data_IF_008270302444
#
_entry.id   IF_008270302444
#
_cell.length_a   1.000
_cell.length_b   1.000
_cell.length_c   1.000
_cell.angle_alpha   90.00
_cell.angle_beta   90.00
_cell.angle_gamma   90.00
#
_symmetry.space_group_name_H-M   'P 1'
#
loop_
_entity.id
_entity.type
_entity.pdbx_description
1 polymer ?
#
# COMPACT_ATOMS: atom_id res chain seq x y z
N UNK A 1 3.05 -10.20 4.24
CA UNK A 1 3.56 -9.77 5.61
C UNK A 1 5.21 -9.90 5.97
N UNK A 2 6.03 -8.76 6.22
CA UNK A 2 7.27 -9.25 6.51
C UNK A 2 7.79 -8.42 7.15
N UNK A 3 8.86 -8.90 8.16
CA UNK A 3 9.83 -7.64 9.44
C UNK A 3 10.42 -7.28 8.91
N UNK A 4 10.71 -5.93 9.39
CA UNK A 4 11.75 -5.20 9.40
C UNK A 4 12.59 -4.85 10.85
N UNK A 5 13.57 -4.32 11.05
CA UNK A 5 13.90 -4.20 12.42
C UNK A 5 13.23 -2.60 12.99
N UNK A 6 12.54 -2.83 14.50
CA UNK A 6 11.98 -1.98 14.50
C UNK A 6 12.32 -0.68 14.45
N UNK A 7 13.00 0.50 14.64
CA UNK A 7 13.34 1.34 14.12
C UNK A 7 13.51 1.33 12.80
N UNK A 8 13.39 0.99 11.83
CA UNK A 8 12.84 1.15 10.23
C UNK A 8 11.42 0.70 10.06
N UNK A 9 10.82 0.52 11.24
CA UNK A 9 8.90 0.71 10.89
C UNK A 9 8.15 1.12 9.94
N UNK A 10 8.83 2.75 10.00
CA UNK A 10 8.06 3.37 8.92
C UNK A 10 8.43 3.01 7.43
N UNK A 11 9.69 1.89 7.22
CA UNK A 11 9.10 1.69 5.50
C UNK A 11 9.21 -0.01 5.40
N UNK A 12 8.64 -0.43 6.39
CA UNK A 12 7.78 -1.74 6.37
C UNK A 12 6.95 -2.11 5.59
N UNK A 13 6.24 -1.12 4.53
CA UNK A 13 5.71 -1.15 3.31
C UNK A 13 6.53 -1.90 2.30
N UNK A 14 7.49 -1.30 2.39
CA UNK A 14 8.46 -1.56 1.15
C UNK A 14 9.08 -2.99 1.29
N UNK A 15 9.37 -3.85 1.73
CA UNK A 15 9.94 -5.45 1.80
C UNK A 15 8.92 -5.67 1.69
N UNK A 16 7.50 -5.10 1.97
CA UNK A 16 6.24 -5.92 2.05
C UNK A 16 5.74 -6.14 0.40
N UNK A 17 5.90 -4.77 -0.20
CA UNK A 17 5.11 -4.84 -1.10
C UNK A 17 6.36 -5.39 -2.46
N UNK A 18 7.42 -5.22 -2.48
CA UNK A 18 8.98 -6.07 -2.90
C UNK A 18 8.43 -7.49 -3.06
N UNK A 19 7.94 -8.45 -1.84
CA UNK A 19 7.84 -9.28 -1.52
C UNK A 19 6.76 -10.55 -2.09
N UNK A 20 5.30 -9.24 -2.08
CA UNK A 20 4.50 -9.46 -2.40
C UNK A 20 4.31 -9.46 -4.59
N UNK A 21 5.02 -8.43 -4.81
CA UNK A 21 5.55 -8.57 -6.62
C UNK A 21 6.27 -9.50 -6.90
N UNK A 22 7.40 -9.96 -6.10
CA UNK A 22 8.40 -10.99 -6.79
C UNK A 22 7.27 -12.32 -6.60
N UNK A 23 6.58 -12.79 -5.75
CA UNK A 23 6.16 -14.27 -5.54
C UNK A 23 4.99 -13.63 -6.55
N UNK A 24 3.80 -12.92 -6.75
CA UNK A 24 3.01 -12.74 -8.18
C UNK A 24 3.66 -12.58 -9.18
N UNK A 25 4.95 -12.23 -9.97
CA UNK A 25 6.39 -12.25 -10.84
C UNK A 25 5.43 -11.37 -11.72
N UNK A 26 4.98 -9.87 -10.74
CA UNK A 26 5.17 -8.38 -11.03
C UNK A 26 5.96 -7.66 -10.77
N UNK A 27 5.91 -6.36 -11.65
CA UNK A 27 6.46 -5.40 -11.39
C UNK A 27 5.33 -4.14 -10.71
N UNK A 28 6.08 -2.83 -9.98
CA UNK A 28 4.98 -1.79 -9.66
C UNK A 28 4.74 -1.09 -10.98
N UNK A 29 4.67 -1.49 -12.31
CA UNK A 29 4.59 -1.24 -13.45
C UNK A 29 2.68 -1.51 -13.60
N UNK A 30 2.82 -2.59 -13.76
CA UNK A 30 1.47 -3.48 -13.82
C UNK A 30 0.73 -3.07 -12.27
N UNK A 31 1.03 -2.62 -11.59
CA UNK A 31 -0.02 -1.91 -10.27
C UNK A 31 -0.92 -0.78 -10.91
N UNK A 32 -2.34 -0.50 -10.93
CA UNK A 32 -3.15 0.70 -11.50
C UNK A 32 -3.03 1.64 -10.10
N UNK A 33 -3.20 1.18 -9.13
CA UNK A 33 -3.48 1.84 -7.97
C UNK A 33 -2.65 1.38 -6.59
N UNK A 34 -2.18 2.33 -5.85
CA UNK A 34 -1.65 2.25 -4.23
C UNK A 34 -2.44 2.67 -3.27
N UNK A 35 -3.01 1.91 -2.25
CA UNK A 35 -3.41 2.84 -1.27
C UNK A 35 -2.53 2.46 0.04
N UNK A 36 -1.12 3.29 0.07
CA UNK A 36 -0.25 2.90 1.40
C UNK A 36 -1.14 4.10 2.18
N UNK A 37 -1.02 2.99 3.64
CA UNK A 37 -1.39 4.14 4.95
C UNK A 37 -0.47 5.22 5.37
N UNK A 38 -0.97 6.30 5.47
CA UNK A 38 -0.02 7.40 5.98
C UNK A 38 -0.06 7.38 7.30
N UNK A 39 1.08 7.22 7.94
CA UNK A 39 1.50 7.38 9.14
C UNK A 39 2.81 8.32 9.62
N UNK A 40 3.15 8.91 8.68
CA UNK A 40 3.53 10.01 8.88
C UNK A 40 4.07 10.19 6.84
N UNK A 41 3.79 11.90 6.77
CA UNK A 41 4.35 11.97 5.60
C UNK A 41 5.64 11.59 5.05
N UNK A 42 6.86 11.56 5.75
CA UNK A 42 8.11 11.18 5.33
C UNK A 42 8.23 10.05 5.18
N UNK A 43 7.48 8.92 6.12
CA UNK A 43 8.05 7.45 5.85
C UNK A 43 6.23 7.57 4.13
N UNK A 44 5.90 8.14 3.65
CA UNK A 44 4.75 7.62 2.64
C UNK A 44 5.64 8.34 1.46
N UNK A 45 6.76 9.09 1.86
CA UNK A 45 8.18 9.60 0.61
C UNK A 45 8.60 8.77 0.50
N UNK A 46 9.12 8.35 1.79
CA UNK A 46 10.52 7.33 1.54
C UNK A 46 10.16 5.78 1.23
N UNK A 47 9.03 5.88 1.33
CA UNK A 47 8.47 4.20 0.51
C UNK A 47 8.13 4.31 -0.66
N UNK A 48 7.54 5.77 -1.13
CA UNK A 48 7.23 5.88 -2.83
C UNK A 48 8.05 5.66 -3.33
N UNK A 49 9.36 6.61 -2.92
CA UNK A 49 10.60 6.56 -3.77
C UNK A 49 11.15 5.12 -3.78
N UNK A 50 11.33 4.39 -2.62
CA UNK A 50 12.01 3.08 -2.47
C UNK A 50 11.31 2.33 -3.50
N UNK A 51 9.57 2.39 -3.98
CA UNK A 51 8.93 1.29 -4.18
C UNK A 51 9.06 2.01 -5.92
N UNK A 52 9.49 3.22 -6.19
CA UNK A 52 9.55 3.64 -7.56
C UNK A 52 7.75 4.20 -7.90
N UNK A 53 6.54 4.45 -6.96
CA UNK A 53 5.59 4.06 -7.34
C UNK A 53 5.15 5.44 -7.63
N UNK A 54 4.34 5.78 -8.95
CA UNK A 54 4.09 6.77 -9.34
C UNK A 54 3.39 7.81 -9.11
N UNK A 55 3.02 9.34 -8.38
CA UNK A 55 2.76 9.68 -7.70
C UNK A 55 0.95 9.58 -8.16
N UNK A 56 0.37 9.78 -9.61
CA UNK A 56 -0.78 9.37 -9.76
C UNK A 56 -1.42 8.17 -9.67
N UNK A 57 -0.55 7.46 -9.21
CA UNK A 57 -1.03 5.96 -8.86
C UNK A 57 -0.79 5.80 -7.00
N UNK A 58 -0.54 6.81 -6.43
CA UNK A 58 -0.37 6.66 -4.65
C UNK A 58 -1.78 7.40 -4.41
N UNK A 59 -2.04 6.63 -3.54
CA UNK A 59 -3.33 7.31 -2.72
C UNK A 59 -4.31 8.56 -3.12
N UNK A 60 -4.76 8.17 -4.43
CA UNK A 60 -5.25 9.10 -5.62
C UNK A 60 -6.47 9.61 -5.47
N UNK A 61 -6.96 8.89 -3.99
CA UNK A 61 -8.38 9.55 -3.45
C UNK A 61 -7.60 10.69 -2.26
N UNK A 62 -6.74 10.75 -1.60
CA UNK A 62 -6.20 11.64 -0.50
C UNK A 62 -5.95 9.89 0.43
N UNK A 63 -5.39 10.47 1.59
CA UNK A 63 -4.78 9.36 2.98
C UNK A 63 -5.25 9.98 4.10
N UNK A 64 -4.57 9.25 5.54
CA UNK A 64 -4.76 9.30 6.57
C UNK A 64 -4.55 10.54 6.75
N UNK A 65 -3.32 11.37 6.35
CA UNK A 65 -2.99 12.61 6.68
C UNK A 65 -4.17 13.63 6.55
N UNK A 66 -4.88 13.57 5.56
CA UNK A 66 -6.18 14.10 5.58
C UNK A 66 -7.32 13.69 6.25
N UNK A 67 -7.67 12.64 6.55
CA UNK A 67 -8.65 11.81 7.04
C UNK A 67 -8.03 11.36 8.55
N UNK A 68 -7.39 11.35 8.74
CA UNK A 68 -7.24 10.34 10.40
C UNK A 68 -6.69 8.89 10.47
N UNK A 69 -6.27 8.08 10.90
CA UNK A 69 -5.36 7.21 11.20
C UNK A 69 -6.32 6.36 12.58
N UNK A 70 -7.16 5.89 12.38
CA UNK A 70 -8.39 5.12 13.27
C UNK A 70 -7.44 3.80 12.88
N UNK A 71 -6.51 3.11 13.88
CA UNK A 71 -5.64 2.01 13.60
C UNK A 71 -6.47 0.95 13.54
N UNK A 72 -7.49 0.50 14.18
CA UNK A 72 -8.65 -0.34 13.94
C UNK A 72 -8.88 -0.73 12.56
N UNK A 73 -9.17 0.80 12.16
CA UNK A 73 -9.71 0.89 11.01
C UNK A 73 -9.27 1.13 9.57
N UNK A 74 -8.25 1.68 9.60
CA UNK A 74 -7.53 2.52 8.26
C UNK A 74 -6.97 1.12 7.69
N UNK A 75 -6.78 -0.40 7.83
CA UNK A 75 -6.27 -1.07 6.38
C UNK A 75 -7.65 -1.47 6.48
N UNK A 76 -9.10 -1.47 6.85
CA UNK A 76 -9.87 -1.56 5.62
C UNK A 76 -10.53 -0.40 4.82
N UNK A 77 -9.83 0.77 5.32
CA UNK A 77 -10.29 1.84 4.81
C UNK A 77 -9.40 1.93 3.70
N UNK A 78 -8.11 1.34 3.55
CA UNK A 78 -7.78 1.19 2.13
C UNK A 78 -8.16 0.23 1.67
N UNK A 79 -8.69 -1.28 2.00
CA UNK A 79 -9.06 -2.23 1.29
C UNK A 79 -10.67 -1.51 0.61
N UNK A 80 -11.59 -0.76 0.98
CA UNK A 80 -12.53 -0.34 0.24
C UNK A 80 -12.62 1.08 0.03
N UNK A 81 -11.25 1.84 -0.12
CA UNK A 81 -11.02 2.25 -1.51
C UNK A 81 -10.46 1.58 -2.30
N UNK A 82 -10.38 0.99 -2.35
CA UNK A 82 -9.39 0.11 -3.73
C UNK A 82 -10.60 -0.55 -4.55
N UNK A 83 -12.01 -1.08 -3.48
CA UNK A 83 -12.83 -1.94 -4.52
C UNK A 83 -13.85 -0.51 -4.72
N UNK A 84 -13.81 0.68 -4.12
CA UNK A 84 -14.77 1.65 -5.19
C UNK A 84 -13.74 1.96 -6.38
N UNK A 85 -12.65 1.71 -6.69
CA UNK A 85 -11.56 2.32 -7.93
C UNK A 85 -12.03 1.50 -8.84
N UNK A 86 -13.29 1.44 -9.34
CA UNK A 86 -14.13 0.86 -10.32
C UNK A 86 -13.52 0.51 -11.82
N UNK A 87 -12.72 1.51 -12.16
CA UNK A 87 -11.82 1.21 -13.68
C UNK A 87 -9.93 0.53 -13.21
N UNK A 88 -9.74 0.40 -11.79
CA UNK A 88 -8.42 -0.69 -11.59
C UNK A 88 -8.55 -1.85 -11.92
N UNK A 89 -7.39 -2.46 -12.76
CA UNK A 89 -7.50 -3.56 -12.65
C UNK A 89 -6.53 -4.52 -11.61
N UNK A 90 -5.72 -4.31 -11.06
CA UNK A 90 -4.67 -4.60 -9.96
C UNK A 90 -4.08 -3.43 -8.73
N UNK A 91 -4.57 -3.95 -7.99
CA UNK A 91 -3.77 -2.43 -6.95
C UNK A 91 -3.76 -3.04 -5.87
N UNK A 92 -2.94 -2.75 -4.97
CA UNK A 92 -2.44 -3.00 -3.74
C UNK A 92 -3.03 -2.21 -2.38
N UNK A 93 -3.12 -2.53 -1.23
CA UNK A 93 -3.39 -2.02 -0.17
C UNK A 93 -1.48 -2.19 0.87
N UNK A 94 -1.14 -1.64 1.14
CA UNK A 94 0.05 -1.58 2.18
C UNK A 94 -0.40 -0.66 2.95
N UNK A 95 0.66 -1.17 4.89
CA UNK A 95 0.79 -0.23 5.64
C UNK A 95 2.19 -1.31 6.86
N UNK A 96 2.04 -0.09 7.27
CA UNK A 96 3.39 -0.53 8.29
C UNK A 96 2.02 -0.53 9.42
N UNK A 97 2.92 -1.60 10.64
CA UNK A 97 2.59 -1.43 11.70
C UNK A 97 3.44 -1.69 12.60
N UNK A 98 2.52 -1.12 13.82
CA UNK A 98 4.02 -1.33 15.11
C UNK A 98 4.51 -2.56 15.36
N UNK A 99 5.42 -2.62 15.75
CA UNK A 99 6.92 -3.80 16.27
C UNK A 99 7.46 -4.09 15.17
N UNK A 100 7.74 -3.20 14.02
CA UNK A 100 8.59 -3.21 12.65
C UNK A 100 8.21 -4.63 12.11
N UNK A 101 6.92 -4.36 11.24
CA UNK A 101 5.97 -5.36 10.26
C UNK A 101 5.47 -4.49 9.69
N UNK A 102 5.54 -4.80 7.95
CA UNK A 102 5.30 -4.24 6.99
C UNK A 102 4.25 -5.65 6.31
N UNK A 103 2.51 -5.28 5.74
CA UNK A 103 2.06 -5.98 5.22
C UNK A 103 1.75 -5.47 3.96
N UNK A 104 1.10 -6.34 2.98
CA UNK A 104 1.04 -6.14 1.60
C UNK A 104 0.20 -6.45 1.27
N UNK A 105 -0.85 -6.21 0.48
CA UNK A 105 -2.06 -6.96 -0.16
C UNK A 105 -2.45 -6.82 -1.65
N UNK A 106 -2.27 -7.85 -2.58
CA UNK A 106 -2.77 -7.63 -3.92
C UNK A 106 -4.33 -7.85 -3.95
N UNK A 107 -4.71 -7.21 -4.88
CA UNK A 107 -6.12 -7.16 -5.41
C UNK A 107 -5.94 -7.28 -6.95
N UNK A 108 -6.89 -8.45 -7.77
CA UNK A 108 -7.22 -8.16 -8.74
C UNK A 108 -8.53 -7.88 -8.68
N UNK A 109 -9.49 -7.40 -10.24
CA UNK A 109 -10.71 -7.10 -10.34
C UNK A 109 -11.12 -8.21 -11.49
N UNK A 110 -12.26 -9.14 -11.03
CA UNK A 110 -12.65 -9.92 -11.94
C UNK A 110 -14.24 -9.40 -12.56
N UNK A 111 -14.04 -9.03 -14.08
CA UNK A 111 -14.82 -8.55 -14.81
C UNK A 111 -16.18 -10.13 -15.55
N UNK A 112 -15.75 -10.84 -14.62
CA UNK A 112 -16.54 -12.06 -15.63
C UNK A 112 -16.55 -12.59 -16.65
N UNK A 113 -17.32 -13.23 -16.94
CA UNK A 113 -17.36 -13.82 -18.65
C UNK A 113 -18.62 -13.56 -18.89
#
# INVERSE_FOLDING_TARGET
TVGVQPQYLGVGPVPAVNQLLAQERLTINDINAVELNEAFSSQVIASQQQLNIPLNKLNCWGGAIATGHPYGASGAALVTRLFYMKHQFRTIATMGIGGGIGNAALFERWYGN
#
